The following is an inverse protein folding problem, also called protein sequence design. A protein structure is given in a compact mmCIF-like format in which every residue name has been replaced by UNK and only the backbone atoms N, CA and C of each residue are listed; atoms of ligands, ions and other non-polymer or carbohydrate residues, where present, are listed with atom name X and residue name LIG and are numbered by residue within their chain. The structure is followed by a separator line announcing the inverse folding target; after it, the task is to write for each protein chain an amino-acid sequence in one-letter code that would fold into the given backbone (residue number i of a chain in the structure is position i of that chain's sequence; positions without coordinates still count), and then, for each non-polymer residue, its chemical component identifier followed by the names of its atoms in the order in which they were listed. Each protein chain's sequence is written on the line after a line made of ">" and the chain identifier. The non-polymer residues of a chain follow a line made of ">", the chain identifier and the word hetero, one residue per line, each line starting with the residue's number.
data_IF_384524358321
#
_entry.id   IF_384524358321
#
_cell.length_a   1.000
_cell.length_b   1.000
_cell.length_c   1.000
_cell.angle_alpha   90.00
_cell.angle_beta   90.00
_cell.angle_gamma   90.00
#
_symmetry.space_group_name_H-M   'P 1'
#
loop_
_entity.id
_entity.type
_entity.pdbx_description
1 polymer ?
#
# COMPACT_ATOMS: atom_id res chain seq x y z
N UNK A 1 -19.78 3.89 2.96
CA UNK A 1 -19.98 3.34 1.33
C UNK A 1 -21.20 2.58 1.28
N UNK A 2 -22.36 2.63 1.02
CA UNK A 2 -23.55 2.23 1.10
C UNK A 2 -23.63 0.65 -0.18
N UNK A 3 -24.40 -0.11 0.08
CA UNK A 3 -24.35 -1.33 -0.80
C UNK A 3 -25.12 -0.73 -2.05
N UNK A 4 -25.83 0.31 -2.70
CA UNK A 4 -26.48 0.95 -3.57
C UNK A 4 -25.40 1.66 -4.77
N UNK A 5 -24.58 2.09 -3.80
CA UNK A 5 -22.97 3.17 -4.43
C UNK A 5 -22.29 1.96 -4.80
N UNK A 6 -22.03 0.66 -4.45
CA UNK A 6 -20.97 -0.35 -4.43
C UNK A 6 -21.62 -1.37 -5.51
N UNK A 7 -23.00 -1.46 -6.03
CA UNK A 7 -23.35 -2.09 -6.90
C UNK A 7 -23.47 -1.54 -7.83
N UNK A 8 -23.47 -0.09 -8.26
CA UNK A 8 -23.94 0.52 -9.39
C UNK A 8 -22.39 0.84 -9.73
N UNK A 9 -20.85 0.64 -9.08
CA UNK A 9 -19.52 0.64 -9.49
C UNK A 9 -19.61 -0.74 -10.20
N UNK A 10 -20.01 -1.81 -9.51
CA UNK A 10 -20.17 -3.34 -10.10
C UNK A 10 -20.60 -3.27 -11.42
N UNK A 11 -21.78 -2.65 -11.45
CA UNK A 11 -22.78 -2.68 -12.67
C UNK A 11 -21.83 -1.89 -13.98
N UNK A 12 -20.87 -0.95 -13.83
CA UNK A 12 -20.23 -0.55 -14.70
C UNK A 12 -19.03 -1.44 -15.43
N UNK A 13 -18.47 -1.56 -13.97
CA UNK A 13 -17.08 -2.68 -14.34
C UNK A 13 -17.99 -4.04 -14.78
N UNK A 14 -18.76 -4.71 -14.57
CA UNK A 14 -19.19 -5.91 -15.33
C UNK A 14 -19.46 -5.80 -16.58
N UNK A 15 -20.13 -4.46 -17.14
CA UNK A 15 -20.21 -4.41 -18.44
C UNK A 15 -19.18 -3.56 -19.16
N UNK A 16 -18.53 -3.20 -18.66
CA UNK A 16 -17.04 -2.51 -19.50
C UNK A 16 -15.70 -3.48 -19.42
N UNK A 17 -15.64 -4.22 -18.89
CA UNK A 17 -14.83 -5.73 -18.26
C UNK A 17 -13.31 -4.74 -17.76
N UNK A 18 -13.70 -3.41 -17.09
CA UNK A 18 -12.59 -3.37 -16.56
C UNK A 18 -12.10 -3.83 -14.80
N UNK A 19 -11.48 -3.64 -14.30
CA UNK A 19 -11.44 -4.14 -12.81
C UNK A 19 -11.03 -2.93 -12.11
N UNK A 20 -11.42 -3.41 -10.82
CA UNK A 20 -11.65 -2.55 -9.76
C UNK A 20 -11.27 -2.90 -8.87
N UNK A 21 -10.17 -2.10 -7.58
CA UNK A 21 -9.34 -2.11 -6.54
C UNK A 21 -10.05 -1.51 -5.54
N UNK A 22 -10.50 -2.22 -4.76
CA UNK A 22 -11.28 -1.54 -3.30
C UNK A 22 -10.40 -1.69 -2.22
N UNK A 23 -9.70 -0.59 -2.05
CA UNK A 23 -8.95 0.03 -0.91
C UNK A 23 -9.40 0.17 0.48
N UNK A 24 -8.96 -0.79 1.93
CA UNK A 24 -9.48 -0.25 2.92
C UNK A 24 -11.21 -0.82 2.59
N UNK A 25 -11.10 -2.19 2.06
CA UNK A 25 -12.70 -2.50 1.92
C UNK A 25 -13.43 -2.88 3.50
N UNK A 26 -12.71 -3.43 4.62
CA UNK A 26 -13.20 -3.93 5.67
C UNK A 26 -13.16 -2.56 6.68
N UNK A 27 -13.44 -1.49 6.50
CA UNK A 27 -13.87 -0.47 7.27
C UNK A 27 -15.33 -0.37 6.61
N UNK A 28 -15.82 -1.11 5.82
CA UNK A 28 -17.63 -1.16 5.54
C UNK A 28 -18.07 -2.02 6.70
N UNK A 29 -19.35 -1.48 6.86
CA UNK A 29 -19.86 -2.07 7.84
C UNK A 29 -20.47 -3.56 7.41
N UNK A 30 -20.37 -4.64 8.85
CA UNK A 30 -20.79 -5.87 8.34
C UNK A 30 -21.89 -6.06 7.72
N UNK A 31 -23.02 -5.53 7.76
CA UNK A 31 -24.50 -5.70 7.01
C UNK A 31 -24.76 -4.93 5.63
N UNK A 32 -23.69 -4.00 5.40
CA UNK A 32 -23.64 -3.72 3.33
C UNK A 32 -22.28 -5.05 3.45
N UNK A 33 -21.53 -5.56 3.56
CA UNK A 33 -20.59 -6.20 3.34
C UNK A 33 -21.40 -7.76 2.73
N UNK A 34 -22.61 -7.76 3.87
CA UNK A 34 -23.38 -9.14 3.68
C UNK A 34 -24.15 -9.24 2.60
N UNK A 35 -25.02 -7.76 1.97
CA UNK A 35 -25.62 -7.53 0.69
C UNK A 35 -24.57 -7.58 -0.62
N UNK A 36 -23.14 -7.41 -0.33
CA UNK A 36 -22.11 -7.09 -1.09
C UNK A 36 -21.81 -8.47 -2.03
N UNK A 37 -21.78 -9.72 -0.34
CA UNK A 37 -21.21 -10.74 -0.96
C UNK A 37 -21.94 -11.66 -2.24
N UNK A 38 -23.71 -11.61 -2.13
CA UNK A 38 -24.39 -11.18 -2.82
C UNK A 38 -24.54 -11.10 -4.33
N UNK A 39 -23.82 -9.47 -4.04
CA UNK A 39 -23.40 -8.91 -5.54
C UNK A 39 -22.53 -9.53 -6.12
N UNK A 40 -21.28 -9.92 -5.39
CA UNK A 40 -20.12 -10.50 -5.77
C UNK A 40 -20.73 -12.08 -6.78
N UNK A 41 -20.87 -12.68 -5.95
CA UNK A 41 -21.68 -13.99 -6.44
C UNK A 41 -22.55 -13.68 -7.30
N UNK A 42 -23.71 -13.16 -7.52
CA UNK A 42 -23.95 -12.64 -8.80
C UNK A 42 -23.32 -12.74 -9.94
N UNK A 43 -22.59 -11.78 -10.04
CA UNK A 43 -21.46 -11.78 -10.99
C UNK A 43 -20.79 -13.01 -11.19
N UNK A 44 -19.61 -13.85 -10.08
CA UNK A 44 -19.43 -14.65 -10.29
C UNK A 44 -19.68 -15.77 -11.25
N UNK A 45 -20.93 -15.76 -10.46
CA UNK A 45 -22.43 -17.54 -11.24
C UNK A 45 -22.34 -16.95 -12.82
N UNK A 46 -22.54 -15.37 -13.00
CA UNK A 46 -22.90 -15.26 -14.02
C UNK A 46 -21.57 -15.62 -15.61
N UNK A 47 -20.49 -14.96 -14.86
CA UNK A 47 -19.19 -15.56 -15.44
C UNK A 47 -19.03 -17.16 -15.67
N UNK A 48 -18.92 -17.98 -14.55
CA UNK A 48 -18.68 -19.17 -14.48
C UNK A 48 -19.38 -19.89 -15.46
N UNK A 49 -21.13 -19.42 -15.48
CA UNK A 49 -22.41 -19.80 -16.38
C UNK A 49 -21.88 -19.43 -18.14
N UNK A 50 -21.09 -18.60 -18.05
CA UNK A 50 -20.86 -18.01 -19.42
C UNK A 50 -21.94 -17.35 -19.84
N UNK A 51 -22.38 -16.77 -19.42
CA UNK A 51 -23.55 -15.93 -19.61
C UNK A 51 -23.10 -14.55 -20.38
N UNK A 52 -24.18 -13.75 -21.51
CA UNK A 52 -23.59 -12.86 -22.24
C UNK A 52 -24.22 -11.26 -21.89
N UNK A 53 -25.33 -11.51 -20.68
CA UNK A 53 -26.55 -10.63 -20.26
C UNK A 53 -27.06 -11.52 -19.25
N UNK A 54 -26.98 -10.99 -17.93
CA UNK A 54 -27.57 -11.32 -16.88
C UNK A 54 -28.32 -10.42 -15.82
N UNK A 55 -29.31 -10.98 -14.72
CA UNK A 55 -29.82 -9.62 -14.11
C UNK A 55 -29.15 -9.33 -12.58
N UNK A 56 -28.57 -8.67 -12.58
CA UNK A 56 -27.90 -7.93 -11.56
C UNK A 56 -28.26 -6.95 -10.65
N UNK A 57 -28.81 -6.81 -9.57
CA UNK A 57 -30.03 -5.59 -8.98
C UNK A 57 -30.97 -5.21 -9.69
N UNK A 58 -31.49 -5.88 -10.04
CA UNK A 58 -32.86 -5.89 -11.05
C UNK A 58 -32.73 -5.50 -12.10
N UNK A 59 -31.50 -5.45 -12.94
CA UNK A 59 -31.48 -4.93 -14.33
C UNK A 59 -30.97 -5.67 -14.90
N UNK A 60 -31.19 -5.91 -16.57
CA UNK A 60 -30.67 -7.07 -17.22
C UNK A 60 -29.28 -6.07 -17.92
N UNK A 61 -28.28 -6.49 -17.42
CA UNK A 61 -27.23 -5.48 -18.22
C UNK A 61 -26.22 -6.74 -18.71
N UNK A 62 -25.45 -6.23 -19.65
CA UNK A 62 -24.61 -7.43 -20.64
C UNK A 62 -23.10 -7.52 -19.67
N UNK A 63 -22.36 -9.00 -19.73
CA UNK A 63 -21.45 -9.07 -18.83
C UNK A 63 -20.46 -9.36 -20.04
N UNK A 64 -19.37 -8.29 -19.51
CA UNK A 64 -17.57 -8.57 -20.21
C UNK A 64 -17.11 -9.45 -19.24
N UNK A 65 -16.45 -11.16 -19.34
CA UNK A 65 -16.12 -11.72 -18.68
C UNK A 65 -14.34 -11.50 -18.35
N UNK A 66 -14.24 -10.57 -18.49
CA UNK A 66 -12.61 -9.93 -18.61
C UNK A 66 -12.54 -9.11 -17.06
N UNK A 67 -14.04 -9.14 -16.53
CA UNK A 67 -14.07 -7.90 -14.76
C UNK A 67 -13.27 -9.08 -14.22
N UNK A 68 -13.01 -7.64 -13.30
CA UNK A 68 -12.00 -8.47 -12.07
C UNK A 68 -12.41 -7.45 -10.80
N UNK A 69 -12.34 -8.09 -9.84
CA UNK A 69 -12.61 -7.35 -8.36
C UNK A 69 -11.99 -7.80 -7.72
N UNK A 70 -10.86 -6.47 -7.22
CA UNK A 70 -10.00 -7.01 -5.58
C UNK A 70 -10.05 -6.40 -4.62
N UNK A 71 -9.78 -6.75 -3.32
CA UNK A 71 -10.51 -6.08 -2.62
C UNK A 71 -8.83 -5.85 -1.42
N UNK A 72 -8.54 -4.69 -0.81
CA UNK A 72 -7.40 -4.91 0.30
C UNK A 72 -8.19 -4.91 1.61
N UNK A 73 -7.23 -5.26 2.64
CA UNK A 73 -7.71 -5.15 3.78
C UNK A 73 -6.68 -4.67 4.85
N UNK A 74 -6.77 -4.56 6.04
CA UNK A 74 -5.81 -3.80 6.93
C UNK A 74 -6.15 -5.33 8.01
N UNK A 75 -5.98 -6.03 8.68
CA UNK A 75 -6.64 -6.67 9.56
C UNK A 75 -5.86 -6.07 11.08
N UNK A 76 -6.52 -6.39 11.98
CA UNK A 76 -6.20 -5.62 13.11
C UNK A 76 -5.88 -4.58 13.59
N UNK A 77 -6.04 -3.66 12.60
CA UNK A 77 -6.22 -2.29 12.86
C UNK A 77 -7.40 -1.44 13.22
N UNK A 78 -7.16 -0.71 13.96
CA UNK A 78 -8.82 -0.07 15.05
C UNK A 78 -10.07 0.49 13.65
N UNK A 79 -11.07 0.01 14.39
CA UNK A 79 -12.10 0.37 13.03
C UNK A 79 -12.54 0.02 12.24
N UNK A 80 -11.20 -1.69 12.16
CA UNK A 80 -11.81 -2.42 11.25
C UNK A 80 -12.31 -3.71 11.18
N UNK A 81 -13.08 -3.84 10.73
CA UNK A 81 -14.41 -5.14 10.41
C UNK A 81 -13.76 -6.45 9.85
N UNK A 82 -13.86 -7.75 10.75
CA UNK A 82 -13.51 -8.66 9.54
C UNK A 82 -14.74 -8.68 8.57
N UNK A 83 -14.40 -9.05 7.64
CA UNK A 83 -15.15 -10.03 6.18
C UNK A 83 -16.23 -10.62 7.01
N UNK A 84 -17.43 -11.10 6.52
CA UNK A 84 -17.82 -12.07 6.48
C UNK A 84 -17.57 -13.56 6.06
N UNK A 85 -17.67 -14.63 6.41
CA UNK A 85 -17.31 -15.98 5.61
C UNK A 85 -17.81 -16.07 4.64
N UNK A 86 -18.72 -15.98 4.30
CA UNK A 86 -19.43 -15.92 2.96
C UNK A 86 -18.74 -15.03 1.72
N UNK A 87 -18.67 -13.81 2.18
CA UNK A 87 -17.72 -12.93 1.11
C UNK A 87 -16.16 -13.78 1.15
N UNK A 88 -15.37 -13.75 2.49
CA UNK A 88 -14.45 -14.08 2.54
C UNK A 88 -13.96 -15.44 1.33
N UNK A 89 -15.04 -15.92 1.23
CA UNK A 89 -14.78 -17.16 0.22
C UNK A 89 -15.35 -17.46 -1.38
N UNK A 90 -15.27 -15.94 -1.07
CA UNK A 90 -15.72 -15.45 -2.73
C UNK A 90 -14.42 -15.01 -3.57
N UNK A 91 -13.41 -14.83 -2.36
CA UNK A 91 -11.96 -14.28 -2.69
C UNK A 91 -11.01 -15.10 -2.40
N UNK A 92 -9.64 -15.01 -3.12
CA UNK A 92 -8.61 -15.94 -2.80
C UNK A 92 -7.50 -15.02 -2.37
N UNK A 93 -7.38 -15.31 -0.93
CA UNK A 93 -6.41 -14.45 0.07
C UNK A 93 -4.82 -14.82 -0.31
N UNK A 94 -4.75 -13.20 -0.28
CA UNK A 94 -2.70 -13.28 -0.31
C UNK A 94 -2.70 -11.89 0.96
N UNK A 95 -1.03 -12.91 1.27
CA UNK A 95 -0.46 -11.86 2.59
C UNK A 95 0.40 -11.30 2.18
N UNK A 96 0.60 -10.01 2.36
CA UNK A 96 1.66 -9.33 2.01
C UNK A 96 2.15 -8.66 3.40
N UNK A 97 3.22 -9.33 4.35
CA UNK A 97 3.45 -9.28 5.51
C UNK A 97 4.24 -8.75 5.50
N UNK A 98 5.41 -9.27 4.67
CA UNK A 98 7.21 -8.98 4.88
C UNK A 98 7.58 -7.86 3.60
N UNK A 99 7.66 -6.53 3.18
CA UNK A 99 7.92 -6.40 1.67
C UNK A 99 10.01 -5.97 2.32
N UNK A 100 9.69 -5.89 1.00
CA UNK A 100 11.94 -6.18 0.55
C UNK A 100 11.67 -4.53 0.38
N UNK A 101 12.56 -3.85 1.84
CA UNK A 101 12.59 -2.33 1.64
C UNK A 101 13.82 -2.63 1.37
N UNK A 102 14.56 -2.84 1.22
CA UNK A 102 16.64 -3.06 0.77
C UNK A 102 16.36 -3.03 -0.87
N UNK A 103 15.68 -3.88 -1.84
CA UNK A 103 15.95 -3.86 -2.77
C UNK A 103 14.95 -2.91 -3.34
N UNK A 104 14.05 -2.43 -2.35
CA UNK A 104 12.91 -0.58 -3.25
C UNK A 104 13.82 0.31 -3.15
N UNK A 105 14.54 0.17 -1.85
CA UNK A 105 15.69 1.38 -2.04
C UNK A 105 16.77 1.41 -2.73
N UNK A 106 17.47 0.37 -2.78
CA UNK A 106 18.20 0.35 -3.89
C UNK A 106 17.50 0.87 -5.55
N UNK A 107 16.52 0.44 -6.02
CA UNK A 107 15.58 0.86 -7.41
C UNK A 107 15.59 2.22 -7.02
N UNK A 108 15.18 3.01 -6.11
CA UNK A 108 14.71 4.09 -6.20
C UNK A 108 15.70 5.05 -5.90
N UNK A 109 17.23 4.64 -5.40
CA UNK A 109 18.18 5.14 -5.55
C UNK A 109 19.03 5.54 -6.96
N UNK A 110 18.76 4.26 -7.41
CA UNK A 110 19.55 4.12 -8.99
C UNK A 110 18.87 4.84 -9.59
N UNK A 111 17.18 4.73 -9.63
CA UNK A 111 16.75 5.55 -10.66
C UNK A 111 16.20 7.12 -10.64
N UNK A 112 16.89 7.60 -9.18
CA UNK A 112 17.25 9.15 -8.58
C UNK A 112 18.68 9.04 -9.50
N UNK A 113 19.54 8.77 -9.95
CA UNK A 113 20.73 9.04 -10.55
C UNK A 113 22.09 8.66 -9.83
N UNK A 114 21.90 7.78 -8.51
CA UNK A 114 22.90 7.50 -7.38
C UNK A 114 23.05 6.04 -8.16
N UNK A 115 24.69 6.07 -8.55
CA UNK A 115 25.71 5.31 -8.80
C UNK A 115 25.80 4.02 -7.74
N UNK A 116 26.19 4.58 -6.40
CA UNK A 116 26.43 3.57 -6.03
C UNK A 116 24.92 2.93 -4.34
N UNK A 117 23.80 3.27 -5.91
CA UNK A 117 22.59 2.71 -4.84
C UNK A 117 22.34 1.42 -4.26
N UNK A 118 22.86 0.23 -4.82
CA UNK A 118 23.11 -0.96 -3.81
C UNK A 118 23.85 -0.80 -2.60
N UNK A 119 25.49 -0.44 -2.62
CA UNK A 119 25.83 0.03 -1.39
C UNK A 119 25.30 0.96 -0.38
N UNK A 120 24.63 1.97 -1.21
CA UNK A 120 23.76 2.60 -0.24
C UNK A 120 22.69 2.00 0.16
N UNK A 121 21.91 1.99 -0.10
CA UNK A 121 20.30 0.79 -0.07
C UNK A 121 20.67 0.01 1.29
N UNK A 122 21.96 -0.65 1.24
CA UNK A 122 22.39 -1.37 2.57
C UNK A 122 22.80 -1.23 3.86
N UNK A 123 23.32 0.42 3.52
CA UNK A 123 23.95 1.47 4.57
C UNK A 123 22.80 2.06 5.37
N UNK A 124 21.69 2.82 4.35
CA UNK A 124 20.88 3.18 4.93
C UNK A 124 19.73 2.45 5.76
N UNK A 125 19.60 0.94 4.90
CA UNK A 125 18.51 0.18 5.92
C UNK A 125 18.94 -0.86 6.88
N UNK A 126 20.53 -0.58 7.18
CA UNK A 126 21.30 -0.81 8.38
C UNK A 126 21.04 -0.02 9.66
N UNK A 127 20.82 1.41 8.84
CA UNK A 127 20.78 2.60 9.83
C UNK A 127 19.71 2.90 10.13
N UNK A 128 18.71 2.51 9.46
CA UNK A 128 17.06 2.72 10.36
C UNK A 128 16.70 1.76 11.01
N UNK A 129 17.16 0.40 10.75
CA UNK A 129 16.78 -1.23 11.52
C UNK A 129 17.80 -0.37 12.95
N UNK A 130 19.22 -0.32 12.87
CA UNK A 130 19.38 0.66 14.36
C UNK A 130 18.87 1.76 15.05
N UNK A 131 18.79 2.67 14.27
CA UNK A 131 17.57 3.80 14.94
C UNK A 131 16.24 3.37 15.59
N UNK A 132 15.73 2.06 14.56
CA UNK A 132 14.78 1.28 15.56
C UNK A 132 14.62 0.87 16.77
N UNK A 133 16.15 0.27 16.91
CA UNK A 133 16.62 -0.91 17.87
C UNK A 133 17.03 0.46 19.13
N UNK A 134 17.96 1.60 18.36
CA UNK A 134 18.78 1.67 19.68
C UNK A 134 17.81 3.23 20.10
N UNK A 135 16.58 3.94 19.65
CA UNK A 135 16.04 5.02 20.16
C UNK A 135 15.12 4.56 21.17
N UNK A 136 14.31 5.71 21.99
CA UNK A 136 13.41 5.68 22.46
C UNK A 136 12.34 5.12 21.96
N UNK A 137 11.28 4.48 22.33
CA UNK A 137 9.83 4.26 21.57
C UNK A 137 9.07 5.27 21.91
N UNK A 138 9.01 6.05 21.05
CA UNK A 138 7.82 7.19 20.61
C UNK A 138 6.71 6.58 19.74
N UNK A 139 5.76 7.27 19.61
CA UNK A 139 4.33 6.47 19.24
C UNK A 139 4.93 7.18 17.84
N UNK A 140 5.26 8.38 17.66
CA UNK A 140 5.52 9.08 16.60
C UNK A 140 6.29 8.68 15.52
N UNK A 141 7.31 7.45 15.91
CA UNK A 141 8.51 7.20 15.31
C UNK A 141 7.94 6.21 14.13
N UNK A 142 8.64 6.57 12.95
CA UNK A 142 7.98 6.07 11.82
C UNK A 142 9.52 5.23 10.59
N UNK A 143 10.01 4.20 10.87
CA UNK A 143 10.49 3.80 10.65
C UNK A 143 10.51 2.41 9.56
N UNK A 144 8.87 2.39 9.01
CA UNK A 144 8.42 1.64 7.79
C UNK A 144 8.49 2.44 6.49
N UNK A 145 8.35 1.50 5.45
CA UNK A 145 8.54 1.37 3.84
C UNK A 145 7.76 3.21 3.52
N UNK A 146 6.61 3.80 4.51
CA UNK A 146 6.08 5.34 4.04
C UNK A 146 7.59 6.17 4.19
N UNK A 147 7.93 5.62 5.11
CA UNK A 147 9.14 7.08 5.62
C UNK A 147 9.97 6.81 5.15
N UNK A 148 11.20 5.61 4.58
CA UNK A 148 11.83 5.51 3.93
C UNK A 148 11.66 5.81 2.49
N UNK A 149 10.24 5.91 2.00
CA UNK A 149 10.53 6.27 0.69
C UNK A 149 10.26 8.22 0.39
N UNK A 150 9.75 8.40 1.52
CA UNK A 150 10.04 10.14 1.88
C UNK A 150 11.36 10.81 1.99
N UNK A 151 12.19 9.98 2.40
CA UNK A 151 13.45 10.63 2.55
C UNK A 151 13.96 10.01 1.50
N UNK A 152 14.16 8.64 0.50
CA UNK A 152 14.33 8.93 -0.61
C UNK A 152 13.75 9.50 -2.26
N UNK A 153 12.78 10.06 -1.96
CA UNK A 153 12.57 11.49 -2.50
C UNK A 153 12.62 12.38 -2.65
N UNK A 154 13.34 12.82 -1.79
CA UNK A 154 14.09 13.94 -1.29
C UNK A 154 15.39 13.93 -1.64
N UNK A 155 15.93 13.20 -1.23
CA UNK A 155 17.40 12.31 -1.17
C UNK A 155 17.53 12.56 -3.25
N UNK A 156 16.25 12.00 -3.87
CA UNK A 156 16.78 12.57 -5.67
C UNK A 156 16.21 13.61 -5.67
N UNK A 157 15.89 14.44 -5.13
CA UNK A 157 15.65 15.59 -5.79
C UNK A 157 17.30 16.79 -5.30
N UNK A 158 17.48 16.68 -4.47
CA UNK A 158 18.76 16.53 -3.87
C UNK A 158 20.20 16.16 -4.72
N UNK A 159 20.14 15.12 -5.42
CA UNK A 159 20.72 14.35 -6.16
C UNK A 159 20.57 15.09 -7.49
N UNK A 160 19.38 15.19 -8.04
CA UNK A 160 19.25 16.12 -9.76
C UNK A 160 20.21 17.73 -9.41
N UNK A 161 19.71 18.22 -8.58
CA UNK A 161 19.97 19.45 -7.62
C UNK A 161 21.47 20.05 -7.73
N UNK A 162 21.90 18.61 -7.36
CA UNK A 162 23.40 19.05 -7.26
C UNK A 162 24.57 17.61 -7.87
N UNK A 163 24.23 16.97 -8.71
CA UNK A 163 24.88 15.99 -9.36
C UNK A 163 25.82 16.03 -9.37
N UNK A 164 26.93 16.69 -8.40
CA UNK A 164 28.48 16.90 -8.50
C UNK A 164 29.31 16.57 -6.83
N UNK A 165 27.75 16.50 -5.97
CA UNK A 165 28.15 16.50 -4.63
C UNK A 165 28.21 14.79 -4.23
N UNK A 166 29.25 14.30 -3.32
CA UNK A 166 29.11 13.22 -3.54
C UNK A 166 27.79 12.19 -2.99
N UNK A 167 27.47 11.36 -2.95
CA UNK A 167 26.23 10.57 -3.19
C UNK A 167 25.78 10.21 -1.73
N UNK A 168 26.86 9.73 -0.68
CA UNK A 168 26.72 9.75 0.48
C UNK A 168 26.05 10.73 1.01
N UNK A 169 26.86 11.77 0.65
CA UNK A 169 26.51 13.47 1.49
C UNK A 169 25.02 14.07 1.57
N UNK A 170 24.77 13.52 -0.32
CA UNK A 170 23.58 13.84 -0.46
C UNK A 170 22.28 13.11 0.75
N UNK A 171 22.51 11.60 0.98
CA UNK A 171 21.53 10.80 1.54
C UNK A 171 21.78 10.88 2.73
N UNK A 172 22.95 11.55 3.39
CA UNK A 172 23.00 11.51 4.67
C UNK A 172 22.00 12.49 4.71
N UNK A 173 22.14 14.00 4.35
CA UNK A 173 21.33 15.08 4.62
C UNK A 173 20.08 15.45 4.43
N UNK A 174 19.52 14.14 3.34
CA UNK A 174 18.29 13.44 3.38
C UNK A 174 18.04 13.15 4.32
N UNK A 175 18.20 12.09 4.91
CA UNK A 175 18.06 11.62 6.44
C UNK A 175 17.80 12.24 7.13
N UNK A 176 19.22 12.72 7.24
CA UNK A 176 19.18 13.94 8.92
C UNK A 176 18.23 14.59 9.25
N UNK A 177 18.06 15.85 7.59
CA UNK A 177 16.78 17.09 7.81
C UNK A 177 15.73 16.16 7.60
N UNK A 178 15.05 14.88 6.97
CA UNK A 178 13.84 14.41 7.48
C UNK A 178 13.55 14.00 8.70
N UNK A 179 14.67 13.83 9.41
CA UNK A 179 14.23 13.03 10.65
C UNK A 179 14.61 13.85 11.78
N UNK A 180 15.73 14.38 11.77
CA UNK A 180 15.86 15.86 13.07
C UNK A 180 14.73 16.28 13.29
N UNK A 181 13.67 16.68 13.28
CA UNK A 181 12.41 17.17 13.07
C UNK A 181 11.20 16.06 14.29
N UNK A 182 11.71 15.14 14.36
CA UNK A 182 10.65 14.02 14.49
C UNK A 182 11.61 13.29 15.82
N UNK A 183 12.70 13.83 15.42
CA UNK A 183 13.53 13.07 16.67
C UNK A 183 13.34 13.58 18.21
N UNK A 184 12.87 13.03 19.44
CA UNK A 184 12.82 14.03 21.00
C UNK A 184 14.83 14.25 21.27
N UNK A 185 14.42 15.27 22.23
CA UNK A 185 15.71 15.74 22.86
C UNK A 185 17.06 14.65 23.03
N UNK A 186 16.57 14.01 23.53
CA UNK A 186 17.13 12.80 24.34
C UNK A 186 17.64 11.84 23.37
N UNK A 187 17.18 11.69 22.53
CA UNK A 187 17.83 10.35 21.28
C UNK A 187 18.57 11.46 20.41
N UNK A 188 18.56 12.60 20.18
CA UNK A 188 19.06 12.94 19.65
C UNK A 188 20.68 12.68 19.43
N UNK A 189 21.36 12.58 20.35
CA UNK A 189 22.92 12.03 20.50
C UNK A 189 22.82 10.80 20.07
N UNK A 190 21.80 9.80 19.92
CA UNK A 190 22.07 9.23 19.51
C UNK A 190 22.20 8.92 18.14
N UNK A 191 21.19 9.51 17.64
CA UNK A 191 20.81 9.34 15.87
C UNK A 191 21.95 10.15 15.44
N UNK A 192 22.54 11.10 16.04
CA UNK A 192 23.62 11.91 15.80
C UNK A 192 25.12 11.22 15.15
N UNK A 193 25.25 9.84 15.90
CA UNK A 193 26.15 9.02 16.17
C UNK A 193 26.06 7.82 15.08
N UNK A 194 24.73 7.23 15.01
CA UNK A 194 24.22 6.10 13.92
C UNK A 194 24.36 6.40 12.83
#
# INVERSE_FOLDING_TARGET
>A
MDYQSIGNIYKGLSQTGAWGCFDEFNRISVEVLSVVAVQVKTIQDAIRDKKQRFNFMGTDISLNPVVGLFITMNPGYAGRTELPENLKALFRPCAMVVPDIEMICEIMLVTSGFKDGKLLSCKFITLYNLCKELLSKQHHYDWGLRAVKSVLVVAGALRRADPNRPEREVLMRALRDFNIPKIVHDDLPIFMVC
#
